data_IF_273179273471
#
_entry.id   IF_273179273471
#
_cell.length_a   1.000
_cell.length_b   1.000
_cell.length_c   1.000
_cell.angle_alpha   90.00
_cell.angle_beta   90.00
_cell.angle_gamma   90.00
#
_symmetry.space_group_name_H-M   'P 1'
#
loop_
_entity.id
_entity.type
_entity.pdbx_description
1 polymer ?
#
# COMPACT_ATOMS: atom_id res chain seq x y z
N UNK A 1 3.91 -6.22 -7.41
CA UNK A 1 3.59 -7.34 -7.21
C UNK A 1 1.98 -7.10 -6.25
N UNK A 2 1.19 -8.02 -7.00
CA UNK A 2 0.09 -7.71 -5.76
C UNK A 2 -0.76 -9.42 -5.10
N UNK A 3 -0.10 -9.30 -3.67
CA UNK A 3 -0.56 -10.61 -3.21
C UNK A 3 -2.07 -10.23 -2.15
N UNK A 4 -2.67 -9.22 -2.48
CA UNK A 4 -3.52 -8.76 -1.40
C UNK A 4 -4.70 -8.45 -2.20
N UNK A 5 -5.17 -8.83 -2.81
CA UNK A 5 -6.25 -8.74 -3.88
C UNK A 5 -7.51 -9.74 -2.86
N UNK A 6 -8.85 -9.34 -2.87
CA UNK A 6 -9.78 -10.08 -2.08
C UNK A 6 -10.27 -10.86 -2.84
N UNK A 7 -10.33 -10.59 -4.02
CA UNK A 7 -11.28 -11.52 -5.10
C UNK A 7 -10.82 -12.47 -5.47
N UNK A 8 -9.47 -13.07 -5.28
CA UNK A 8 -8.63 -14.09 -5.70
C UNK A 8 -8.23 -15.26 -4.16
N UNK A 9 -9.52 -16.11 -4.20
CA UNK A 9 -8.71 -17.20 -2.78
C UNK A 9 -7.58 -17.61 -2.85
N UNK A 10 -7.27 -17.74 -1.23
CA UNK A 10 -5.97 -17.90 -1.36
C UNK A 10 -4.74 -16.87 -1.40
N UNK A 11 -4.99 -16.36 -2.08
CA UNK A 11 -4.07 -15.13 -2.29
C UNK A 11 -3.46 -13.97 -1.40
N UNK A 12 -4.18 -13.97 -0.16
CA UNK A 12 -3.76 -13.59 0.91
C UNK A 12 -3.04 -13.92 2.03
N UNK A 13 -3.32 -15.38 1.98
CA UNK A 13 -2.33 -16.81 2.54
C UNK A 13 -1.05 -16.20 2.19
N UNK A 14 -0.33 -15.71 0.88
CA UNK A 14 1.16 -15.47 1.02
C UNK A 14 1.56 -14.09 1.35
N UNK A 15 1.14 -13.24 2.36
CA UNK A 15 1.22 -12.32 3.39
C UNK A 15 1.76 -12.18 4.29
N UNK A 16 1.68 -13.73 4.61
CA UNK A 16 2.28 -14.47 6.18
C UNK A 16 3.42 -15.60 5.97
N UNK A 17 3.96 -15.60 7.06
CA UNK A 17 5.18 -16.47 7.45
C UNK A 17 5.75 -16.76 6.08
N UNK A 18 5.99 -17.98 6.53
CA UNK A 18 7.18 -18.59 5.39
C UNK A 18 6.45 -18.97 3.58
N UNK A 19 5.59 -18.62 3.34
CA UNK A 19 4.31 -18.57 2.27
C UNK A 19 5.54 -16.48 1.27
N UNK A 20 5.52 -15.76 2.64
CA UNK A 20 5.76 -14.70 1.90
C UNK A 20 7.27 -14.86 1.82
N UNK A 21 8.23 -15.52 2.15
CA UNK A 21 9.28 -15.58 2.63
C UNK A 21 9.84 -16.12 0.93
N UNK A 22 9.26 -17.46 0.60
CA UNK A 22 9.18 -18.13 -0.47
C UNK A 22 9.14 -17.52 -1.19
N UNK A 23 7.96 -16.49 -1.64
CA UNK A 23 8.21 -15.77 -2.73
C UNK A 23 8.67 -14.56 -2.92
N UNK A 24 9.06 -13.77 -1.79
CA UNK A 24 10.10 -12.56 -1.73
C UNK A 24 11.50 -13.11 -2.23
N UNK A 25 11.44 -14.52 -1.74
CA UNK A 25 13.40 -15.39 -2.58
C UNK A 25 13.18 -15.44 -3.92
N UNK A 26 12.31 -15.53 -4.19
CA UNK A 26 11.80 -16.34 -5.72
C UNK A 26 11.82 -14.74 -6.54
N UNK A 27 11.10 -14.10 -6.51
CA UNK A 27 10.98 -12.86 -6.83
C UNK A 27 12.22 -11.69 -6.88
N UNK A 28 13.10 -11.92 -5.99
CA UNK A 28 14.38 -11.08 -5.85
C UNK A 28 15.67 -11.80 -6.92
N UNK A 29 15.48 -13.60 -6.26
CA UNK A 29 15.79 -14.35 -7.90
C UNK A 29 15.69 -13.90 -9.15
N UNK A 30 14.66 -14.10 -9.39
CA UNK A 30 14.16 -13.60 -10.73
C UNK A 30 14.59 -12.17 -10.92
N UNK A 31 14.28 -11.28 -10.57
CA UNK A 31 14.81 -10.06 -10.61
C UNK A 31 16.38 -9.66 -11.05
N UNK A 32 17.04 -10.38 -10.52
CA UNK A 32 18.50 -10.15 -10.16
C UNK A 32 18.69 -11.38 -11.81
N UNK A 33 17.98 -11.91 -12.11
CA UNK A 33 18.43 -12.93 -13.31
C UNK A 33 18.42 -11.93 -14.30
N UNK A 34 16.90 -11.43 -14.26
CA UNK A 34 16.63 -10.72 -15.31
C UNK A 34 17.30 -9.18 -15.61
N UNK A 35 17.62 -8.63 -14.45
CA UNK A 35 19.02 -7.22 -14.89
C UNK A 35 20.28 -7.65 -15.02
N UNK A 36 20.72 -9.04 -14.93
CA UNK A 36 21.53 -9.66 -15.78
C UNK A 36 21.81 -9.87 -16.86
N UNK A 37 20.69 -10.09 -17.41
CA UNK A 37 20.24 -10.69 -18.25
C UNK A 37 20.18 -9.22 -19.63
N UNK A 38 19.26 -8.45 -18.77
CA UNK A 38 19.03 -7.29 -19.89
C UNK A 38 19.98 -5.73 -19.64
N UNK A 39 21.24 -6.01 -18.39
CA UNK A 39 21.56 -4.52 -18.29
C UNK A 39 20.69 -3.67 -17.49
N UNK A 40 19.66 -3.99 -16.55
CA UNK A 40 18.63 -2.76 -16.37
C UNK A 40 18.58 -3.53 -15.25
N UNK A 41 18.35 -2.55 -14.01
CA UNK A 41 17.35 -3.45 -12.63
C UNK A 41 16.03 -2.62 -12.64
N UNK A 42 15.24 -3.34 -12.37
CA UNK A 42 13.83 -2.94 -12.29
C UNK A 42 13.46 -3.36 -11.03
N UNK A 43 12.93 -1.89 -10.32
CA UNK A 43 12.39 -2.05 -8.83
C UNK A 43 11.39 -2.78 -8.73
N UNK A 44 10.99 -3.59 -7.08
CA UNK A 44 9.79 -4.44 -6.67
C UNK A 44 9.05 -3.91 -5.97
N UNK A 45 8.03 -3.35 -6.32
CA UNK A 45 7.00 -3.38 -4.55
C UNK A 45 5.90 -4.59 -5.09
N UNK A 46 5.67 -4.25 -3.79
CA UNK A 46 4.80 -5.65 -3.05
C UNK A 46 3.84 -4.83 -2.23
N UNK A 47 2.25 -4.97 -2.74
CA UNK A 47 1.12 -4.36 -2.61
C UNK A 47 0.33 -5.39 -1.46
N UNK A 48 -0.10 -4.92 -0.31
CA UNK A 48 -0.57 -5.45 0.88
C UNK A 48 -1.83 -4.94 1.00
N UNK A 49 -2.48 -5.96 1.71
CA UNK A 49 -3.95 -5.79 2.01
C UNK A 49 -3.95 -5.00 3.26
N UNK A 50 -5.04 -4.07 3.58
CA UNK A 50 -5.80 -3.16 5.06
C UNK A 50 -5.81 -4.35 6.37
N UNK A 51 -6.44 -5.49 5.45
CA UNK A 51 -7.04 -6.14 6.61
C UNK A 51 -5.88 -7.35 7.52
N UNK A 52 -4.50 -6.93 7.12
CA UNK A 52 -3.66 -7.41 7.61
C UNK A 52 -3.62 -7.58 9.60
N UNK A 53 -3.45 -8.13 10.05
CA UNK A 53 -4.01 -7.91 11.74
C UNK A 53 -2.69 -6.90 12.53
N UNK A 54 -2.70 -6.05 13.47
CA UNK A 54 -1.76 -5.44 13.44
C UNK A 54 -0.19 -5.42 14.22
N UNK A 55 -0.75 -7.21 14.50
CA UNK A 55 0.18 -8.18 15.29
C UNK A 55 1.14 -8.88 14.45
N UNK A 56 0.61 -8.99 13.12
CA UNK A 56 1.47 -9.57 11.83
C UNK A 56 1.96 -8.72 11.14
N UNK A 57 1.40 -7.42 11.27
CA UNK A 57 2.38 -6.12 10.34
C UNK A 57 4.00 -6.06 10.13
N UNK A 58 4.52 -6.28 12.02
CA UNK A 58 5.89 -6.15 11.89
C UNK A 58 6.38 -7.57 10.96
N UNK A 59 5.55 -8.97 11.04
CA UNK A 59 6.95 -10.36 10.81
C UNK A 59 6.59 -9.38 9.01
N UNK A 60 5.58 -9.07 8.07
CA UNK A 60 5.70 -8.58 7.22
C UNK A 60 6.67 -7.32 6.61
N UNK A 61 6.67 -6.65 7.37
CA UNK A 61 7.64 -5.53 7.51
C UNK A 61 9.04 -6.07 7.02
N UNK A 62 9.64 -6.78 8.07
CA UNK A 62 10.70 -7.61 8.92
C UNK A 62 11.05 -8.05 7.09
N UNK A 63 9.94 -9.00 6.57
CA UNK A 63 10.36 -9.33 5.36
C UNK A 63 10.51 -9.33 4.18
N UNK A 64 9.86 -8.30 4.30
CA UNK A 64 10.19 -7.12 3.12
C UNK A 64 11.78 -6.17 3.29
N UNK A 65 12.31 -6.19 4.06
CA UNK A 65 13.26 -5.65 4.38
C UNK A 65 14.86 -6.89 4.12
N UNK A 66 14.29 -8.29 4.76
CA UNK A 66 15.27 -8.90 4.68
C UNK A 66 15.43 -9.73 3.59
N UNK A 67 14.28 -9.11 2.60
CA UNK A 67 14.63 -9.72 1.11
C UNK A 67 14.83 -8.43 0.33
N UNK A 68 15.31 -7.50 0.82
CA UNK A 68 15.55 -6.28 -0.06
C UNK A 68 14.78 -5.82 -1.20
N UNK A 69 13.01 -5.63 -1.19
CA UNK A 69 12.22 -5.28 -1.57
C UNK A 69 12.76 -3.78 -1.54
N UNK A 70 11.87 -2.76 -2.99
CA UNK A 70 12.21 -1.70 -3.30
C UNK A 70 11.40 -0.86 -2.75
N UNK A 71 10.47 -1.14 -2.71
CA UNK A 71 8.69 -0.46 -2.15
C UNK A 71 7.52 -1.43 -1.48
N UNK A 72 7.01 -0.69 -0.56
CA UNK A 72 5.33 -1.29 -0.08
C UNK A 72 4.56 -0.70 -0.85
N UNK A 73 3.24 -1.55 -1.38
CA UNK A 73 2.44 -0.59 -1.42
C UNK A 73 1.13 -0.94 -0.50
N UNK A 74 0.68 0.26 0.43
CA UNK A 74 -0.02 0.09 1.26
C UNK A 74 -1.33 1.43 1.33
N UNK A 75 -2.51 0.81 0.70
CA UNK A 75 -2.74 -0.85 0.75
C UNK A 75 -3.73 -0.93 -0.55
N UNK A 76 -3.87 -2.38 -0.49
CA UNK A 76 -5.54 -2.85 -1.51
C UNK A 76 -6.97 -2.20 -0.63
N UNK A 77 -7.11 -2.65 -1.47
CA UNK A 77 -8.95 -2.94 -0.91
C UNK A 77 -9.58 -3.54 0.37
N UNK A 78 -10.22 -3.37 1.01
CA UNK A 78 -10.82 -4.05 2.34
C UNK A 78 -12.16 -5.05 2.21
N UNK A 79 -12.03 -6.21 2.95
CA UNK A 79 -13.04 -6.97 3.28
C UNK A 79 -13.93 -6.22 4.53
N UNK A 80 -13.56 -5.49 5.04
CA UNK A 80 -14.24 -4.91 6.08
C UNK A 80 -15.58 -3.97 5.41
N UNK A 81 -16.81 -3.59 6.13
CA UNK A 81 -17.70 -3.11 5.90
C UNK A 81 -17.89 -2.01 6.40
N UNK A 82 -17.20 -1.51 7.56
CA UNK A 82 -16.91 -1.06 8.23
C UNK A 82 -17.81 0.49 7.84
N UNK A 83 -18.33 1.31 8.39
CA UNK A 83 -18.85 2.38 7.86
C UNK A 83 -19.67 2.50 6.45
N UNK A 84 -20.69 1.37 5.83
CA UNK A 84 -21.41 1.66 5.04
C UNK A 84 -22.16 0.10 5.35
N UNK A 85 -22.52 0.30 6.44
CA UNK A 85 -23.62 -0.83 6.72
C UNK A 85 -24.99 -0.44 6.99
N UNK A 86 -25.67 -0.87 5.99
CA UNK A 86 -27.09 -0.50 6.04
C UNK A 86 -27.72 0.43 4.42
N UNK A 87 -26.12 0.89 3.81
CA UNK A 87 -26.34 1.18 2.74
C UNK A 87 -26.74 0.24 1.44
N UNK A 88 -27.26 0.69 0.79
CA UNK A 88 -27.30 -0.48 -1.12
C UNK A 88 -26.11 -1.21 -1.38
N UNK A 89 -26.22 -1.84 -2.03
CA UNK A 89 -24.96 -2.82 -2.02
C UNK A 89 -23.49 -2.96 -1.03
N UNK A 90 -24.06 -2.62 0.53
CA UNK A 90 -22.84 -2.72 1.28
C UNK A 90 -22.55 -4.45 1.54
N UNK A 91 -23.56 -5.70 0.83
CA UNK A 91 -23.41 -6.64 0.88
C UNK A 91 -22.70 -7.17 -0.05
N UNK A 92 -22.52 -6.61 -1.38
CA UNK A 92 -21.91 -6.93 -2.24
C UNK A 92 -20.46 -7.68 -2.17
N UNK A 93 -20.25 -8.59 -2.70
CA UNK A 93 -18.73 -9.36 -2.71
C UNK A 93 -17.53 -8.63 -3.38
N UNK A 94 -16.95 -8.63 -2.01
CA UNK A 94 -15.71 -7.60 -3.51
C UNK A 94 -14.94 -6.88 -2.47
N UNK A 95 -13.71 -6.25 -2.53
CA UNK A 95 -12.73 -5.13 -1.41
C UNK A 95 -13.74 -4.03 -2.01
N UNK A 96 -14.27 -3.50 -0.69
CA UNK A 96 -14.42 -1.97 -0.80
C UNK A 96 -13.01 -0.78 -0.65
N UNK A 97 -13.58 0.19 -1.05
CA UNK A 97 -12.82 1.12 -1.80
C UNK A 97 -12.83 2.33 -1.29
N UNK A 98 -12.57 3.50 -1.65
CA UNK A 98 -12.63 4.69 -1.62
C UNK A 98 -12.73 5.51 0.34
N UNK A 99 -13.85 6.52 0.41
CA UNK A 99 -13.88 6.97 1.75
C UNK A 99 -13.90 6.02 3.03
N UNK A 100 -14.45 5.03 3.18
CA UNK A 100 -14.33 4.06 3.99
C UNK A 100 -12.83 3.43 4.27
N UNK A 101 -12.46 3.47 3.34
CA UNK A 101 -11.00 2.49 3.58
C UNK A 101 -10.06 3.94 4.15
N UNK A 102 -9.95 5.09 4.08
CA UNK A 102 -9.27 5.66 3.92
C UNK A 102 -8.63 5.75 5.11
N UNK A 103 -9.60 5.74 6.67
CA UNK A 103 -8.74 5.68 8.12
C UNK A 103 -7.42 4.96 8.13
N UNK A 104 -8.24 3.39 8.11
CA UNK A 104 -7.41 2.25 8.20
C UNK A 104 -6.35 2.21 7.39
N UNK A 105 -6.34 2.60 6.16
CA UNK A 105 -5.12 2.59 5.32
C UNK A 105 -3.85 3.32 6.24
N UNK A 106 -4.48 4.76 6.39
CA UNK A 106 -3.45 5.49 6.89
C UNK A 106 -2.99 5.20 8.34
N UNK A 107 -3.62 3.95 8.99
CA UNK A 107 -3.07 3.43 10.04
C UNK A 107 -2.32 2.19 9.97
N UNK A 108 -2.05 1.82 8.88
CA UNK A 108 -1.20 0.59 7.95
C UNK A 108 -0.46 1.17 7.48
N UNK A 109 -0.35 2.55 6.70
CA UNK A 109 0.92 3.71 6.95
C UNK A 109 1.59 3.85 7.69
N UNK A 110 1.23 4.52 9.21
CA UNK A 110 1.83 4.94 10.00
C UNK A 110 2.67 3.69 10.86
N UNK A 111 1.59 2.59 11.27
CA UNK A 111 2.30 1.26 11.22
C UNK A 111 3.80 0.81 10.58
N UNK A 112 4.00 0.80 9.22
CA UNK A 112 4.65 0.36 8.16
C UNK A 112 5.74 1.84 8.47
N UNK A 113 5.55 2.50 8.26
CA UNK A 113 7.12 3.66 8.81
C UNK A 113 7.42 3.77 10.31
N UNK A 114 6.73 2.85 11.07
CA UNK A 114 7.46 3.09 12.51
C UNK A 114 8.40 1.53 12.63
N UNK A 115 7.90 0.53 11.40
CA UNK A 115 8.53 -0.73 11.70
C UNK A 115 9.65 -0.42 10.73
N UNK A 116 9.61 0.11 9.77
CA UNK A 116 10.49 0.13 8.61
C UNK A 116 11.96 1.09 8.63
N UNK A 117 11.32 2.31 9.72
CA UNK A 117 12.15 3.20 9.94
C UNK A 117 12.83 4.38 8.57
N UNK A 118 12.05 4.29 7.70
CA UNK A 118 12.56 4.86 6.54
C UNK A 118 13.68 4.31 5.34
N UNK A 119 13.94 2.33 5.93
CA UNK A 119 14.98 1.61 5.06
C UNK A 119 14.28 1.34 3.76
N UNK A 120 12.52 1.45 4.11
CA UNK A 120 12.26 0.95 2.69
C UNK A 120 10.80 1.92 2.23
N UNK A 121 10.67 2.43 1.07
CA UNK A 121 9.71 3.51 0.98
C UNK A 121 8.16 3.00 0.95
N UNK A 122 7.50 4.09 0.83
CA UNK A 122 5.97 3.24 1.52
C UNK A 122 5.37 4.16 0.24
N UNK A 123 4.38 3.42 -0.36
CA UNK A 123 3.51 4.04 -1.36
C UNK A 123 2.11 3.50 -0.98
N UNK A 124 1.47 5.08 -0.39
CA UNK A 124 0.03 5.07 -0.21
C UNK A 124 -0.98 4.74 -0.54
N UNK A 125 -1.52 3.99 -0.81
CA UNK A 125 -3.00 4.02 -1.60
C UNK A 125 -4.45 3.74 -0.66
N UNK A 126 -5.24 4.37 -0.91
CA UNK A 126 -6.48 3.87 -0.53
C UNK A 126 -6.98 5.02 0.39
N UNK A 127 -8.22 5.26 0.10
CA UNK A 127 -9.41 6.89 0.60
C UNK A 127 -8.68 7.99 0.37
N UNK A 128 -7.84 8.24 -0.78
CA UNK A 128 -7.17 9.56 -1.09
C UNK A 128 -8.39 10.16 -2.09
N UNK A 129 -9.51 11.14 -1.22
CA UNK A 129 -10.12 12.21 -2.35
C UNK A 129 -10.24 13.57 -2.23
N UNK A 130 -8.65 13.73 -1.83
CA UNK A 130 -8.29 15.15 -1.31
C UNK A 130 -7.18 14.96 -1.56
N UNK A 131 -6.61 16.81 -1.23
CA UNK A 131 -5.01 16.76 -1.38
C UNK A 131 -4.60 17.03 -0.09
N UNK A 132 -5.73 16.99 1.40
CA UNK A 132 -5.94 16.82 2.53
C UNK A 132 -5.31 15.73 2.96
N UNK A 133 -6.08 14.18 1.81
CA UNK A 133 -6.25 13.07 2.50
C UNK A 133 -4.51 12.79 2.31
N UNK A 134 -4.05 13.00 1.08
CA UNK A 134 -2.90 12.64 0.72
C UNK A 134 -1.54 13.43 1.14
N UNK A 135 -1.63 14.60 2.01
CA UNK A 135 -0.61 15.26 2.72
C UNK A 135 -1.27 14.00 4.05
N UNK A 136 -1.94 13.78 4.54
CA UNK A 136 -2.38 12.96 5.82
C UNK A 136 -1.59 11.30 5.67
N UNK A 137 -1.33 10.88 4.32
CA UNK A 137 -0.60 9.79 3.94
C UNK A 137 0.79 9.98 4.42
N UNK A 138 1.24 11.36 4.10
CA UNK A 138 2.49 11.50 3.51
C UNK A 138 2.95 12.23 5.11
N UNK A 139 2.36 12.46 5.97
CA UNK A 139 2.52 12.49 7.29
C UNK A 139 2.25 11.23 8.05
N UNK A 140 2.15 10.51 7.95
CA UNK A 140 1.72 9.32 8.67
C UNK A 140 3.16 8.44 7.55
N UNK A 141 3.76 9.15 6.99
CA UNK A 141 5.25 8.22 6.41
C UNK A 141 5.20 7.66 5.16
N UNK A 142 4.19 7.96 4.26
CA UNK A 142 4.48 7.68 3.00
C UNK A 142 5.63 8.79 2.15
N UNK A 143 6.73 8.17 1.18
CA UNK A 143 7.11 8.38 0.06
C UNK A 143 6.63 8.88 -0.98
N UNK A 144 5.28 8.03 -0.97
CA UNK A 144 4.39 8.54 -2.44
C UNK A 144 2.95 8.21 -2.39
N UNK A 145 2.00 8.92 -3.24
CA UNK A 145 0.42 8.41 -2.87
C UNK A 145 0.38 7.85 -4.33
N UNK A 146 -0.94 6.80 -4.48
CA UNK A 146 -1.41 6.05 -5.48
C UNK A 146 -3.10 6.51 -5.20
N UNK A 147 -3.61 7.02 -6.08
CA UNK A 147 -5.32 7.08 -6.48
C UNK A 147 -5.65 6.32 -7.39
N UNK A 148 -6.87 6.38 -6.85
CA UNK A 148 -7.80 4.90 -7.71
C UNK A 148 -9.37 5.71 -7.75
N UNK A 149 -9.89 5.35 -6.51
CA UNK A 149 -11.15 5.07 -6.30
C UNK A 149 -11.32 7.11 -6.60
N UNK A 150 -10.69 7.63 -5.73
CA UNK A 150 -10.83 9.15 -5.98
C UNK A 150 -11.09 9.97 -7.36
N UNK A 151 -9.64 9.29 -8.04
CA UNK A 151 -9.72 9.81 -9.50
C UNK A 151 -11.10 9.85 -10.31
N UNK A 152 -11.59 8.07 -9.92
CA UNK A 152 -12.91 7.39 -10.62
C UNK A 152 -13.54 8.79 -10.45
N UNK A 153 -13.96 9.21 -9.40
CA UNK A 153 -14.82 10.85 -8.99
C UNK A 153 -14.71 11.54 -9.44
N UNK A 154 -13.16 12.16 -9.16
CA UNK A 154 -13.15 13.00 -9.22
C UNK A 154 -12.48 13.81 -10.19
N UNK A 155 -12.05 13.01 -11.41
CA UNK A 155 -11.18 12.81 -12.52
C UNK A 155 -9.62 13.53 -12.21
N UNK A 156 -9.16 14.00 -13.68
CA UNK A 156 -8.17 14.36 -13.88
C UNK A 156 -7.76 15.89 -12.44
N UNK A 157 -8.35 16.41 -12.01
CA UNK A 157 -8.73 17.39 -11.32
C UNK A 157 -7.79 17.19 -9.94
N UNK A 158 -8.42 16.00 -9.33
CA UNK A 158 -7.71 15.18 -8.18
C UNK A 158 -6.14 15.07 -8.23
N UNK A 159 -5.97 14.73 -9.33
CA UNK A 159 -4.25 14.85 -9.08
C UNK A 159 -3.65 16.20 -8.99
N UNK A 160 -3.86 17.09 -9.75
CA UNK A 160 -3.73 18.82 -9.81
C UNK A 160 -3.56 19.09 -8.56
N UNK A 161 -4.35 18.86 -7.31
CA UNK A 161 -5.35 19.10 -6.08
C UNK A 161 -4.06 18.37 -5.23
N UNK A 162 -4.11 16.67 -5.20
CA UNK A 162 -2.76 16.11 -4.62
C UNK A 162 -1.67 16.66 -4.51
N UNK A 163 -1.12 17.29 -5.86
CA UNK A 163 0.51 17.50 -6.30
C UNK A 163 0.67 18.69 -5.55
N UNK A 164 -0.24 19.78 -6.00
CA UNK A 164 -0.31 20.96 -5.40
C UNK A 164 -0.46 20.86 -3.73
N UNK A 165 -0.95 20.23 -3.15
CA UNK A 165 -0.94 20.11 -1.65
C UNK A 165 0.26 19.50 -0.76
N UNK A 166 0.99 18.56 -1.69
CA UNK A 166 2.23 17.79 -1.40
C UNK A 166 3.37 18.40 -1.51
N UNK A 167 3.33 19.41 -2.76
CA UNK A 167 4.26 20.36 -2.76
C UNK A 167 4.38 21.60 -1.80
N UNK A 168 3.36 22.19 -0.91
CA UNK A 168 3.20 22.60 0.47
C UNK A 168 3.25 21.76 1.53
N UNK A 169 3.09 20.88 1.40
CA UNK A 169 3.24 19.86 2.50
C UNK A 169 5.47 20.19 2.83
N UNK A 170 4.79 20.56 4.67
CA UNK A 170 6.73 20.33 5.21
C UNK A 170 7.14 18.82 4.34
N UNK A 171 8.43 18.81 3.93
CA UNK A 171 9.22 17.80 3.33
C UNK A 171 9.69 17.22 5.27
N UNK A 172 9.41 16.41 5.29
CA UNK A 172 10.02 15.44 6.60
C UNK A 172 11.50 15.14 6.67
N UNK A 173 12.39 16.46 6.30
CA UNK A 173 14.02 16.46 6.32
C UNK A 173 14.42 15.03 7.25
N UNK A 174 14.61 14.17 6.32
CA UNK A 174 15.21 12.69 6.83
C UNK A 174 16.61 13.44 7.55
N UNK A 175 16.12 13.37 9.03
CA UNK A 175 17.86 13.12 9.80
C UNK A 175 18.70 11.86 9.64
#
# INVERSE_FOLDING_TARGET
>A
VNISSPNTPGLRDLQYGAALDRLLEALKTEQRRLADAHGRYVPLAVKIAPDIADADLPGVGQALLRHGLDAVIATNTTCSRTGVEGLPHAGESGGLSGAPLRDRSTTVVRQLAAILAGQLPIIAAGGILSGADAAAKIAAGASLVQLYTGFVYRGPELVHEVAAALRQAPRSDGN
#
